data_IF_818529559001
#
_entry.id   IF_818529559001
#
_cell.length_a   1.000
_cell.length_b   1.000
_cell.length_c   1.000
_cell.angle_alpha   90.00
_cell.angle_beta   90.00
_cell.angle_gamma   90.00
#
_symmetry.space_group_name_H-M   'P 1'
#
loop_
_entity.id
_entity.type
_entity.pdbx_description
1 polymer ?
#
# COMPACT_ATOMS: atom_id res chain seq x y z
N UNK A 1 19.68 13.52 0.02
CA UNK A 1 18.65 13.88 1.30
C UNK A 1 17.99 12.33 1.82
N UNK A 2 17.62 11.27 1.29
CA UNK A 2 17.19 10.08 1.89
C UNK A 2 17.88 9.03 2.71
N UNK A 3 19.35 9.16 1.63
CA UNK A 3 20.50 8.53 2.83
C UNK A 3 21.01 8.99 3.71
N UNK A 4 21.17 9.72 3.77
CA UNK A 4 21.24 10.84 5.24
C UNK A 4 20.19 10.54 6.12
N UNK A 5 19.34 10.19 5.98
CA UNK A 5 18.13 10.40 6.58
C UNK A 5 18.27 8.71 7.30
N UNK A 6 17.89 7.42 6.21
CA UNK A 6 18.44 6.02 6.34
C UNK A 6 19.63 5.92 7.60
N UNK A 7 20.75 6.75 6.94
CA UNK A 7 22.13 6.70 8.16
C UNK A 7 21.68 7.93 9.33
N UNK A 8 21.02 8.51 9.39
CA UNK A 8 20.40 9.03 11.01
C UNK A 8 19.31 8.36 11.73
N UNK A 9 18.94 7.00 11.05
CA UNK A 9 17.43 6.30 11.16
C UNK A 9 18.49 5.15 12.14
N UNK A 10 19.61 5.01 11.32
CA UNK A 10 20.60 3.66 12.16
C UNK A 10 21.55 4.36 13.53
N UNK A 11 22.19 6.04 13.20
CA UNK A 11 22.30 6.40 14.26
C UNK A 11 21.43 6.98 15.33
N UNK A 12 20.05 6.77 15.21
CA UNK A 12 19.14 7.41 15.92
C UNK A 12 19.00 6.18 16.62
N UNK A 13 18.70 5.11 16.26
CA UNK A 13 18.96 3.42 17.18
C UNK A 13 19.86 3.19 17.99
N UNK A 14 21.16 3.39 17.06
CA UNK A 14 22.21 3.13 18.41
C UNK A 14 22.37 4.54 19.37
N UNK A 15 22.52 5.51 19.28
CA UNK A 15 21.86 6.59 20.40
C UNK A 15 20.86 6.30 21.14
N UNK A 16 19.81 5.38 20.81
CA UNK A 16 18.70 5.21 21.77
C UNK A 16 19.29 4.11 22.30
N UNK A 17 20.06 2.81 21.80
CA UNK A 17 20.70 2.04 22.46
C UNK A 17 21.56 2.13 23.88
N UNK A 18 22.22 3.28 23.13
CA UNK A 18 23.64 3.84 24.17
C UNK A 18 22.46 4.81 25.29
N UNK A 19 21.89 5.52 25.20
CA UNK A 19 21.04 6.38 26.23
C UNK A 19 19.88 5.27 26.63
N UNK A 20 19.84 4.02 26.51
CA UNK A 20 19.03 2.60 27.24
C UNK A 20 20.51 2.17 28.03
N UNK A 21 21.68 1.73 27.87
CA UNK A 21 22.15 1.19 28.77
C UNK A 21 23.05 2.34 29.90
N UNK A 22 23.43 3.66 29.42
CA UNK A 22 23.95 5.07 29.88
C UNK A 22 22.72 4.94 31.27
N UNK A 23 21.67 5.09 31.01
CA UNK A 23 20.24 4.78 31.99
C UNK A 23 19.86 4.16 33.31
N UNK A 24 20.23 3.31 32.55
CA UNK A 24 20.05 2.11 33.56
C UNK A 24 21.12 1.46 34.58
N UNK A 25 22.25 2.22 34.06
CA UNK A 25 23.71 2.39 35.08
C UNK A 25 23.81 2.96 36.02
N UNK A 26 22.89 4.38 35.80
CA UNK A 26 22.85 5.66 36.47
C UNK A 26 21.79 6.17 37.25
N UNK A 27 21.44 5.45 38.15
CA UNK A 27 20.27 6.24 38.38
C UNK A 27 19.88 7.83 39.36
N UNK A 28 20.89 8.34 38.93
CA UNK A 28 21.03 9.12 40.23
C UNK A 28 20.74 10.85 39.10
N UNK A 29 20.69 11.08 38.16
CA UNK A 29 20.30 12.10 36.88
C UNK A 29 18.73 12.40 37.42
N UNK A 30 18.41 13.59 38.13
CA UNK A 30 18.04 14.37 38.25
C UNK A 30 15.89 14.51 37.08
N UNK A 31 14.98 14.44 37.84
CA UNK A 31 13.58 14.11 37.18
C UNK A 31 13.52 14.76 35.91
N UNK A 32 14.34 15.92 35.78
CA UNK A 32 13.88 16.90 34.35
C UNK A 32 14.56 15.95 33.53
N UNK A 33 15.22 15.01 33.49
CA UNK A 33 16.13 14.53 31.87
C UNK A 33 15.29 13.09 31.44
N UNK A 34 14.56 13.10 32.49
CA UNK A 34 13.78 11.21 32.53
C UNK A 34 12.23 11.88 31.46
N UNK A 35 11.78 13.25 31.66
CA UNK A 35 10.72 13.74 31.04
C UNK A 35 11.15 13.75 29.24
N UNK A 36 12.33 14.60 29.02
CA UNK A 36 12.29 14.72 27.99
C UNK A 36 12.68 13.31 27.47
N UNK A 37 13.14 12.29 27.80
CA UNK A 37 13.71 11.19 27.68
C UNK A 37 12.54 10.62 26.99
N UNK A 38 11.46 10.68 27.71
CA UNK A 38 10.03 10.07 27.50
C UNK A 38 9.18 10.59 26.06
N UNK A 39 9.41 11.91 26.14
CA UNK A 39 8.45 12.65 24.98
C UNK A 39 9.82 12.41 23.80
N UNK A 40 10.76 12.31 23.96
CA UNK A 40 11.87 11.81 22.39
C UNK A 40 11.37 10.42 22.41
N UNK A 41 11.17 9.31 23.46
CA UNK A 41 11.02 8.24 22.72
C UNK A 41 9.60 8.10 22.39
N UNK A 42 8.45 8.72 22.74
CA UNK A 42 7.07 8.62 22.03
C UNK A 42 7.16 9.45 21.17
N UNK A 43 7.92 10.35 20.63
CA UNK A 43 8.02 10.76 19.63
C UNK A 43 8.93 10.02 18.37
N UNK A 44 9.69 9.37 18.63
CA UNK A 44 10.22 8.76 17.88
C UNK A 44 9.44 7.34 17.51
N UNK A 45 8.94 6.41 18.24
CA UNK A 45 7.56 5.56 18.37
C UNK A 45 6.74 5.98 17.38
N UNK A 46 6.26 7.37 17.39
CA UNK A 46 5.09 8.18 16.50
C UNK A 46 5.87 8.30 15.28
N UNK A 47 7.22 8.50 15.18
CA UNK A 47 7.99 8.72 13.76
C UNK A 47 7.91 7.14 13.02
N UNK A 48 7.99 6.47 13.75
CA UNK A 48 8.72 4.79 13.36
C UNK A 48 7.56 4.24 12.63
N UNK A 49 6.17 4.39 13.44
CA UNK A 49 4.82 4.02 13.19
C UNK A 49 4.58 4.97 12.51
N UNK A 50 5.17 6.10 11.71
CA UNK A 50 4.47 7.13 11.18
C UNK A 50 5.41 6.37 9.36
N UNK A 51 6.51 6.48 9.64
CA UNK A 51 7.17 5.68 8.55
C UNK A 51 6.65 3.99 7.95
N UNK A 52 6.34 3.44 8.78
CA UNK A 52 5.85 2.02 8.71
C UNK A 52 4.33 2.23 8.07
N UNK A 53 3.65 3.01 8.35
CA UNK A 53 2.43 3.54 7.51
C UNK A 53 2.58 4.27 6.35
N UNK A 54 3.57 4.63 5.83
CA UNK A 54 3.77 5.18 4.57
C UNK A 54 3.52 4.41 3.35
N UNK A 55 3.86 3.18 3.63
CA UNK A 55 3.59 2.49 2.16
C UNK A 55 2.83 2.25 1.55
N UNK A 56 1.99 1.44 2.27
CA UNK A 56 0.20 1.37 1.79
C UNK A 56 -0.62 3.12 1.31
N UNK A 57 -0.14 3.96 2.20
CA UNK A 57 -0.92 5.51 1.56
C UNK A 57 -0.12 5.30 0.36
N UNK A 58 0.93 5.38 -0.24
CA UNK A 58 1.93 5.27 -1.12
C UNK A 58 1.02 4.52 -2.61
N UNK A 59 0.64 3.20 -1.84
CA UNK A 59 0.26 2.21 -3.12
C UNK A 59 -1.15 2.89 -3.21
N UNK A 60 -1.79 3.44 -2.06
CA UNK A 60 -3.79 3.87 -2.42
C UNK A 60 -3.45 4.99 -3.43
N UNK A 61 -1.99 6.17 -3.11
CA UNK A 61 -1.73 7.07 -4.05
C UNK A 61 -2.20 6.93 -5.49
N UNK A 62 -2.10 5.74 -5.61
CA UNK A 62 -2.09 5.55 -7.33
C UNK A 62 -3.30 5.21 -8.00
N UNK A 63 -4.59 4.94 -6.86
CA UNK A 63 -5.83 5.40 -7.23
C UNK A 63 -6.38 6.40 -7.61
N UNK A 64 -6.00 7.53 -6.86
CA UNK A 64 -5.96 8.90 -7.50
C UNK A 64 -6.22 9.22 -8.51
N UNK A 65 -5.26 9.08 -9.53
CA UNK A 65 -5.70 9.34 -11.04
C UNK A 65 -6.85 8.93 -11.90
N UNK A 66 -8.06 7.80 -10.99
CA UNK A 66 -9.51 7.58 -11.03
C UNK A 66 -10.49 8.80 -10.81
N UNK A 67 -9.90 9.90 -9.50
CA UNK A 67 -10.18 10.59 -9.17
C UNK A 67 -10.11 11.88 -10.61
N UNK A 68 -11.34 13.01 -10.63
CA UNK A 68 -11.05 14.46 -11.51
C UNK A 68 -9.56 15.08 -10.78
N UNK A 69 -9.00 15.75 -12.15
CA UNK A 69 -7.58 16.40 -11.31
C UNK A 69 -7.99 17.68 -10.49
N UNK A 70 -9.41 18.30 -10.77
CA UNK A 70 -9.91 19.06 -9.07
C UNK A 70 -9.99 18.55 -8.11
N UNK A 71 -9.84 17.17 -7.83
CA UNK A 71 -10.59 16.51 -6.41
C UNK A 71 -9.47 15.82 -6.26
N UNK A 72 -8.39 15.54 -6.70
CA UNK A 72 -6.92 14.74 -6.44
C UNK A 72 -6.50 15.06 -4.94
N UNK A 73 -6.23 16.57 -4.88
CA UNK A 73 -5.60 17.22 -3.87
C UNK A 73 -6.76 16.48 -2.52
N UNK A 74 -7.81 16.96 -2.45
CA UNK A 74 -8.64 16.35 -1.59
C UNK A 74 -8.80 14.89 -1.35
N UNK A 75 -8.47 13.90 -2.48
CA UNK A 75 -8.46 12.54 -2.20
C UNK A 75 -7.55 11.93 -1.48
N UNK A 76 -6.20 12.80 -1.72
CA UNK A 76 -5.15 12.45 -0.67
C UNK A 76 -5.12 13.19 0.91
N UNK A 77 -5.76 14.22 0.86
CA UNK A 77 -6.23 14.94 2.32
C UNK A 77 -7.02 13.76 2.86
N UNK A 78 -7.95 13.56 2.19
CA UNK A 78 -9.26 12.45 2.48
C UNK A 78 -7.97 11.04 3.25
N UNK A 79 -7.30 10.87 2.13
CA UNK A 79 -6.91 9.27 2.64
C UNK A 79 -6.01 9.51 3.42
N UNK A 80 -4.98 10.49 3.75
CA UNK A 80 -4.00 10.79 5.03
C UNK A 80 -4.85 11.19 5.82
N UNK A 81 -5.94 11.76 6.28
CA UNK A 81 -7.12 11.64 7.71
C UNK A 81 -7.68 10.03 7.89
N UNK A 82 -7.81 9.88 7.01
CA UNK A 82 -8.60 8.38 7.38
C UNK A 82 -7.69 7.52 7.70
N UNK A 83 -6.31 7.52 7.18
CA UNK A 83 -5.21 6.73 8.43
C UNK A 83 -5.14 6.79 9.24
N UNK A 84 -5.12 8.35 9.64
CA UNK A 84 -5.01 9.38 10.94
C UNK A 84 -5.84 8.74 12.00
N UNK A 85 -7.09 8.75 11.58
CA UNK A 85 -8.35 8.35 12.10
C UNK A 85 -8.17 7.12 12.69
N UNK A 86 -8.16 5.93 11.60
CA UNK A 86 -7.85 4.46 11.78
C UNK A 86 -7.01 4.40 13.13
N UNK A 87 -5.66 4.95 13.17
CA UNK A 87 -4.73 5.05 14.17
C UNK A 87 -5.53 5.16 15.58
N UNK A 88 -6.32 5.79 15.39
CA UNK A 88 -7.05 6.43 16.77
C UNK A 88 -7.91 5.85 17.08
N UNK A 89 -8.59 4.61 16.52
CA UNK A 89 -9.38 3.42 16.76
C UNK A 89 -8.73 2.79 17.48
N UNK A 90 -7.57 2.16 16.30
CA UNK A 90 -7.24 0.63 16.58
C UNK A 90 -5.65 1.25 16.49
N UNK A 91 -4.87 1.11 17.72
CA UNK A 91 -3.27 1.73 17.97
C UNK A 91 -2.23 0.19 17.15
N UNK A 92 -2.66 -0.57 17.05
CA UNK A 92 -1.93 -0.96 16.04
C UNK A 92 -2.86 -2.06 15.12
N UNK A 93 -3.23 -1.52 13.86
CA UNK A 93 -4.27 -2.25 12.97
C UNK A 93 -3.10 -3.10 12.25
N UNK A 94 -3.99 -4.67 12.21
CA UNK A 94 -2.74 -5.86 11.42
C UNK A 94 -2.88 -5.85 9.99
N UNK A 95 -1.57 -6.11 10.02
CA UNK A 95 -0.94 -6.20 8.30
C UNK A 95 -2.79 -6.59 7.29
N UNK A 96 -3.33 -7.65 7.85
CA UNK A 96 -4.57 -7.84 6.61
C UNK A 96 -5.78 -6.66 6.39
N UNK A 97 -5.64 -5.73 7.88
CA UNK A 97 -6.42 -4.59 7.40
C UNK A 97 -5.86 -3.94 6.21
N UNK A 98 -4.63 -3.36 6.22
CA UNK A 98 -4.27 -2.74 4.82
C UNK A 98 -3.88 -3.72 3.41
N UNK A 99 -3.95 -4.95 3.46
CA UNK A 99 -4.08 -5.81 2.34
C UNK A 99 -5.31 -5.83 1.85
N UNK A 100 -6.23 -5.98 2.42
CA UNK A 100 -7.90 -6.12 2.25
C UNK A 100 -8.19 -5.10 1.82
N UNK A 101 -7.55 -3.92 2.26
CA UNK A 101 -8.04 -2.71 1.88
C UNK A 101 -7.50 -2.11 0.55
N UNK A 102 -6.02 -2.35 0.42
CA UNK A 102 -5.37 -1.95 -0.74
C UNK A 102 -6.03 -3.12 -2.01
N UNK A 103 -5.78 -3.52 -2.01
CA UNK A 103 -6.53 -5.40 -3.03
C UNK A 103 -8.23 -4.94 -3.31
N UNK A 104 -9.11 -4.91 -1.86
CA UNK A 104 -10.46 -4.58 -2.46
C UNK A 104 -10.61 -2.98 -3.31
N UNK A 105 -9.80 -1.86 -2.89
CA UNK A 105 -9.55 -0.85 -3.55
C UNK A 105 -9.22 -0.62 -5.10
N UNK A 106 -8.15 -1.56 -5.33
CA UNK A 106 -7.71 -1.51 -6.69
C UNK A 106 -8.55 -2.27 -7.48
N UNK A 107 -9.06 -3.53 -6.85
CA UNK A 107 -10.27 -4.73 -7.64
C UNK A 107 -11.26 -3.41 -7.87
N UNK A 108 -12.23 -2.06 -7.04
CA UNK A 108 -12.91 -1.62 -7.58
C UNK A 108 -12.84 -0.74 -8.71
N UNK A 109 -11.37 0.34 -8.71
CA UNK A 109 -11.08 1.47 -9.44
C UNK A 109 -9.43 1.09 -10.29
N UNK A 110 -8.98 0.26 -10.56
CA UNK A 110 -7.83 0.52 -11.47
C UNK A 110 -7.84 0.18 -12.82
N UNK A 111 -9.14 -0.08 -13.30
CA UNK A 111 -9.83 -0.40 -14.51
C UNK A 111 -10.53 0.68 -15.17
N UNK A 112 -11.25 1.30 -13.97
CA UNK A 112 -11.73 2.75 -13.93
C UNK A 112 -10.78 3.98 -14.67
N UNK A 113 -11.72 4.43 -15.82
CA UNK A 113 -10.84 5.53 -16.77
C UNK A 113 -10.62 6.66 -15.75
N UNK A 114 -9.19 7.13 -16.06
CA UNK A 114 -8.73 8.34 -15.63
C UNK A 114 -9.45 9.69 -15.04
N UNK A 115 -9.83 10.05 -14.09
CA UNK A 115 -10.68 11.37 -14.08
C UNK A 115 -12.37 10.98 -13.59
N UNK A 116 -12.69 10.07 -14.04
CA UNK A 116 -14.35 8.89 -14.32
C UNK A 116 -14.50 9.13 -12.69
N UNK A 117 -13.94 9.00 -11.48
CA UNK A 117 -14.56 8.43 -10.41
C UNK A 117 -14.68 9.77 -9.52
N UNK A 118 -16.22 10.28 -8.82
CA UNK A 118 -16.25 11.35 -8.11
C UNK A 118 -15.54 10.83 -6.77
N UNK A 119 -15.44 11.66 -6.04
CA UNK A 119 -14.66 11.58 -4.96
C UNK A 119 -15.43 11.28 -3.55
N UNK A 120 -16.79 11.36 -3.95
CA UNK A 120 -17.68 10.68 -2.92
C UNK A 120 -18.06 9.57 -3.01
N UNK A 121 -18.27 8.91 -4.42
CA UNK A 121 -18.25 7.14 -4.05
C UNK A 121 -16.73 7.10 -3.66
N UNK A 122 -15.42 7.25 -3.82
CA UNK A 122 -14.38 7.30 -3.71
C UNK A 122 -13.96 6.91 -2.26
N UNK A 123 -14.25 7.92 -1.63
CA UNK A 123 -14.25 8.17 -0.31
C UNK A 123 -15.25 7.09 0.71
N UNK A 124 -16.44 6.82 0.27
CA UNK A 124 -17.32 5.89 0.99
C UNK A 124 -17.28 4.68 0.63
N UNK A 125 -16.78 4.07 -0.38
CA UNK A 125 -15.85 3.17 -0.55
C UNK A 125 -14.83 2.56 0.50
N UNK A 126 -13.54 3.70 -0.12
CA UNK A 126 -12.51 3.38 0.75
C UNK A 126 -13.10 3.19 2.29
N UNK A 127 -13.54 4.25 2.83
CA UNK A 127 -14.20 4.26 3.92
C UNK A 127 -14.63 2.93 4.26
N UNK A 128 -15.89 2.40 3.76
CA UNK A 128 -16.40 1.08 4.26
C UNK A 128 -15.83 -0.10 3.99
N UNK A 129 -15.04 -0.01 3.10
CA UNK A 129 -13.62 -1.22 3.09
C UNK A 129 -12.95 -1.01 4.39
N UNK A 130 -12.64 0.61 4.82
CA UNK A 130 -11.89 0.31 6.25
C UNK A 130 -12.72 0.19 7.41
N UNK A 131 -14.00 0.00 7.69
CA UNK A 131 -15.09 -0.24 8.42
C UNK A 131 -14.84 -1.98 8.66
N UNK A 132 -14.95 -2.68 7.45
CA UNK A 132 -15.26 -3.63 7.28
C UNK A 132 -13.94 -4.24 7.65
N UNK A 133 -12.85 -3.89 7.35
CA UNK A 133 -11.51 -4.66 7.78
C UNK A 133 -10.88 -4.78 8.83
N UNK A 134 -11.13 -3.26 9.92
CA UNK A 134 -10.63 -3.27 10.99
C UNK A 134 -11.84 -4.32 11.65
N UNK A 135 -13.10 -4.61 11.66
CA UNK A 135 -13.64 -5.02 12.21
C UNK A 135 -13.77 -6.57 12.58
N UNK A 136 -12.22 -7.09 11.14
CA UNK A 136 -12.53 -8.72 10.85
C UNK A 136 -11.31 -9.32 10.90
N UNK A 137 -10.35 -8.14 11.16
CA UNK A 137 -8.70 -8.24 11.44
C UNK A 137 -8.54 -8.83 13.18
N UNK A 138 -9.00 -7.16 13.64
CA UNK A 138 -9.08 -6.86 14.77
C UNK A 138 -9.51 -7.81 16.21
N UNK A 139 -9.16 -8.73 17.06
CA UNK A 139 -9.48 -9.78 17.93
C UNK A 139 -10.29 -8.70 18.96
N UNK A 140 -10.03 -7.34 18.98
CA UNK A 140 -11.08 -6.43 19.80
C UNK A 140 -12.23 -5.89 19.39
N UNK A 141 -13.63 -6.05 19.66
CA UNK A 141 -14.42 -5.33 19.17
C UNK A 141 -14.60 -3.93 18.78
N UNK A 142 -14.45 -4.02 17.79
CA UNK A 142 -14.53 -2.18 17.13
C UNK A 142 -15.55 -2.08 16.69
N UNK A 143 -16.45 -1.17 17.18
CA UNK A 143 -17.68 -0.55 16.35
C UNK A 143 -18.20 0.62 15.65
N UNK A 144 -19.10 1.22 14.63
CA UNK A 144 -18.97 2.40 14.19
C UNK A 144 -19.09 3.47 15.14
N UNK A 145 -19.69 3.42 16.11
CA UNK A 145 -19.50 4.20 16.96
C UNK A 145 -18.30 5.11 17.28
N UNK A 146 -17.21 3.86 17.49
CA UNK A 146 -16.15 3.99 17.54
C UNK A 146 -15.61 5.41 17.13
N UNK A 147 -15.76 5.15 15.49
CA UNK A 147 -15.43 5.91 14.56
C UNK A 147 -15.88 7.29 14.52
N UNK A 148 -17.15 7.36 15.13
CA UNK A 148 -17.65 8.73 14.86
C UNK A 148 -16.73 10.03 15.43
N UNK A 149 -16.44 10.08 16.42
CA UNK A 149 -15.79 11.00 17.03
C UNK A 149 -14.19 11.59 16.84
N UNK A 150 -13.75 10.51 15.75
CA UNK A 150 -12.31 10.77 14.77
C UNK A 150 -12.63 10.91 13.36
N UNK A 151 -13.79 10.84 12.70
CA UNK A 151 -13.76 11.06 11.26
C UNK A 151 -14.61 12.54 11.07
N UNK A 152 -14.50 13.54 11.74
CA UNK A 152 -15.15 14.53 11.75
C UNK A 152 -14.45 15.66 10.59
N UNK A 153 -12.77 15.26 10.42
CA UNK A 153 -11.77 15.62 9.47
C UNK A 153 -12.37 15.33 7.83
N UNK A 154 -12.62 14.41 7.74
CA UNK A 154 -12.92 13.36 6.86
C UNK A 154 -14.67 13.46 6.07
N UNK A 155 -15.72 13.82 6.90
CA UNK A 155 -16.91 13.95 6.70
C UNK A 155 -16.94 14.75 5.76
N UNK A 156 -16.37 16.22 4.63
CA UNK A 156 -16.95 16.65 3.67
C UNK A 156 -16.89 16.13 2.62
N UNK A 157 -16.14 14.90 2.29
CA UNK A 157 -15.35 13.91 1.34
C UNK A 157 -16.53 13.08 0.93
N UNK A 158 -17.39 12.95 2.29
CA UNK A 158 -18.66 11.53 2.32
C UNK A 158 -19.65 12.04 1.20
N UNK A 159 -19.89 13.38 1.73
CA UNK A 159 -21.07 14.25 0.93
C UNK A 159 -22.61 13.42 1.89
N UNK A 160 -22.01 13.37 3.32
CA UNK A 160 -22.80 14.29 4.99
C UNK A 160 -23.27 14.86 4.16
N UNK A 161 -24.82 15.55 4.29
CA UNK A 161 -26.00 16.83 4.46
C UNK A 161 -25.35 17.13 6.16
N UNK A 162 -26.39 18.32 6.05
CA UNK A 162 -26.49 19.15 7.57
C UNK A 162 -26.59 17.93 9.03
N UNK A 163 -26.64 17.04 8.21
CA UNK A 163 -26.95 16.35 9.57
C UNK A 163 -25.84 15.27 10.30
N UNK A 164 -24.65 15.83 9.86
CA UNK A 164 -23.24 15.24 10.48
C UNK A 164 -23.44 13.24 10.21
N UNK A 165 -22.00 13.17 10.94
CA UNK A 165 -21.90 11.50 10.88
C UNK A 165 -22.53 11.13 11.72
N UNK A 166 -23.17 10.13 11.65
CA UNK A 166 -23.97 8.98 12.28
C UNK A 166 -24.13 7.77 12.19
N UNK A 167 -24.09 7.18 13.51
CA UNK A 167 -24.17 5.36 13.15
C UNK A 167 -24.94 4.71 11.78
N UNK A 168 -25.93 5.47 12.03
CA UNK A 168 -26.91 4.83 10.66
C UNK A 168 -26.33 5.02 9.16
N UNK A 169 -25.28 6.31 9.02
CA UNK A 169 -25.28 6.88 7.87
C UNK A 169 -23.69 5.52 7.55
N UNK A 170 -23.00 5.47 9.00
CA UNK A 170 -21.70 4.43 9.07
C UNK A 170 -21.99 2.72 8.55
N UNK A 171 -23.20 2.10 9.48
CA UNK A 171 -23.57 0.90 9.40
C UNK A 171 -23.84 0.88 7.12
N UNK A 172 -24.40 1.77 6.99
CA UNK A 172 -25.48 1.52 5.75
C UNK A 172 -23.99 1.99 4.88
N UNK A 173 -22.99 2.59 4.86
CA UNK A 173 -21.53 2.62 4.37
C UNK A 173 -20.91 0.85 4.62
N UNK A 174 -21.36 0.70 5.31
CA UNK A 174 -20.39 -0.86 5.61
C UNK A 174 -21.38 -1.63 4.70
N UNK A 175 -22.30 -2.11 4.53
CA UNK A 175 -23.69 -2.84 4.25
C UNK A 175 -23.48 -2.87 3.05
N UNK A 176 -23.37 -1.68 2.58
CA UNK A 176 -23.61 -1.27 0.56
C UNK A 176 -21.91 -2.06 0.35
N UNK A 177 -20.79 -1.54 1.16
CA UNK A 177 -19.57 -1.99 0.47
C UNK A 177 -19.59 -3.73 0.53
N UNK A 178 -19.63 -3.97 1.36
CA UNK A 178 -19.53 -5.90 2.03
C UNK A 178 -20.46 -6.33 0.69
N UNK A 179 -21.96 -6.13 0.56
CA UNK A 179 -22.79 -6.02 -0.68
C UNK A 179 -22.06 -5.71 -1.97
N UNK A 180 -21.13 -4.84 -1.82
CA UNK A 180 -20.45 -4.58 -3.61
C UNK A 180 -19.33 -5.66 -3.51
N UNK A 181 -19.01 -6.55 -2.74
CA UNK A 181 -17.92 -7.21 -2.57
C UNK A 181 -18.43 -8.44 -2.82
N UNK A 182 -19.91 -8.50 -3.40
CA UNK A 182 -21.20 -10.35 -3.45
C UNK A 182 -20.31 -10.70 -1.96
N UNK A 183 -19.93 -9.81 -0.83
CA UNK A 183 -19.68 -10.78 0.18
C UNK A 183 -18.55 -11.41 0.67
N UNK A 184 -17.77 -11.33 -0.28
CA UNK A 184 -16.04 -11.98 -0.47
C UNK A 184 -15.01 -10.87 0.07
N UNK A 185 -15.00 -10.87 1.32
CA UNK A 185 -13.83 -10.31 2.13
C UNK A 185 -12.19 -10.66 2.21
N UNK A 186 -12.40 -12.00 1.16
CA UNK A 186 -11.20 -12.94 1.18
C UNK A 186 -9.91 -11.62 0.51
N UNK A 187 -8.64 -11.92 0.88
CA UNK A 187 -7.96 -11.38 0.23
C UNK A 187 -7.34 -12.41 -0.80
N UNK A 188 -7.54 -11.56 -1.97
CA UNK A 188 -6.73 -12.31 -3.47
C UNK A 188 -5.52 -11.86 -3.14
N UNK A 189 -4.29 -12.78 -3.23
CA UNK A 189 -3.16 -12.65 -2.65
C UNK A 189 -2.33 -12.45 -4.32
N UNK A 190 -2.52 -12.79 -5.22
CA UNK A 190 -1.93 -12.93 -6.93
C UNK A 190 -2.61 -11.65 -7.15
N UNK A 191 -3.47 -10.98 -6.83
CA UNK A 191 -4.41 -9.99 -7.27
C UNK A 191 -3.31 -8.74 -6.87
N UNK A 192 -3.18 -8.53 -5.37
CA UNK A 192 -2.32 -8.10 -4.34
C UNK A 192 -1.08 -7.82 -4.70
N UNK A 193 0.05 -8.75 -5.37
CA UNK A 193 1.00 -9.44 -5.61
C UNK A 193 1.08 -8.11 -6.95
N UNK A 194 0.51 -8.88 -7.93
CA UNK A 194 0.62 -7.72 -8.87
C UNK A 194 0.44 -6.48 -8.65
N UNK A 195 -0.37 -5.86 -7.78
CA UNK A 195 -0.83 -4.57 -7.16
C UNK A 195 0.75 -3.76 -6.86
N UNK A 196 1.30 -4.22 -5.89
CA UNK A 196 2.39 -4.33 -4.80
C UNK A 196 3.40 -4.14 -5.90
N UNK A 197 3.97 -5.20 -7.01
CA UNK A 197 5.02 -5.19 -8.21
C UNK A 197 4.69 -4.12 -8.96
N UNK A 198 3.86 -3.98 -9.34
CA UNK A 198 3.43 -2.85 -10.12
C UNK A 198 4.47 -1.27 -9.60
N UNK A 199 3.65 -1.14 -8.36
CA UNK A 199 3.76 0.46 -7.19
C UNK A 199 5.26 0.26 -6.75
N UNK A 200 6.11 -0.77 -6.38
CA UNK A 200 6.95 -1.07 -6.64
C UNK A 200 8.00 -1.18 -7.55
N UNK A 201 7.91 -1.78 -8.53
CA UNK A 201 8.64 -0.88 -10.04
C UNK A 201 8.57 0.64 -10.39
N UNK A 202 7.44 0.92 -10.56
CA UNK A 202 7.19 2.06 -10.88
C UNK A 202 8.07 3.11 -9.54
N UNK A 203 8.20 2.92 -7.95
CA UNK A 203 8.59 3.69 -7.27
C UNK A 203 10.38 2.98 -7.62
N UNK A 204 10.46 2.45 -8.33
CA UNK A 204 12.12 2.04 -8.65
C UNK A 204 12.57 3.09 -9.80
N UNK A 205 11.25 3.08 -11.01
CA UNK A 205 11.79 4.47 -12.32
C UNK A 205 11.46 5.10 -11.74
N UNK A 206 11.14 6.16 -10.84
CA UNK A 206 11.26 7.11 -10.37
C UNK A 206 12.01 7.63 -9.76
N UNK A 207 12.30 6.60 -9.12
CA UNK A 207 13.92 7.16 -8.17
C UNK A 207 14.91 6.94 -9.01
N UNK A 208 14.90 6.01 -10.28
CA UNK A 208 16.20 5.75 -11.16
C UNK A 208 16.04 7.08 -11.90
N UNK A 209 15.26 7.45 -12.50
CA UNK A 209 14.80 9.00 -13.52
C UNK A 209 15.75 10.34 -12.41
N UNK A 210 15.39 10.18 -11.32
CA UNK A 210 15.80 11.46 -10.93
C UNK A 210 17.46 11.46 -10.29
N UNK A 211 18.29 10.37 -11.12
CA UNK A 211 19.38 10.42 -11.07
C UNK A 211 20.27 10.06 -9.95
N UNK A 212 19.59 9.77 -8.97
CA UNK A 212 19.98 8.85 -7.64
C UNK A 212 20.90 7.75 -7.89
N UNK A 213 22.08 7.78 -7.96
CA UNK A 213 22.63 6.82 -8.04
C UNK A 213 22.89 6.21 -6.74
N UNK A 214 22.02 4.93 -6.27
CA UNK A 214 22.62 4.65 -5.15
C UNK A 214 21.42 4.22 -4.30
N UNK A 215 21.60 2.87 -4.22
CA UNK A 215 20.80 1.49 -3.33
C UNK A 215 19.64 2.29 -2.61
N UNK A 216 18.69 2.50 -2.79
CA UNK A 216 17.43 3.05 -2.37
C UNK A 216 16.23 1.71 -3.36
N UNK A 217 16.84 0.41 -2.41
CA UNK A 217 15.45 -0.61 -2.71
C UNK A 217 14.12 0.53 -2.74
N UNK A 218 13.01 -0.26 -2.98
CA UNK A 218 11.36 0.30 -3.15
C UNK A 218 11.32 0.02 -1.57
N UNK A 219 10.28 1.01 -1.33
CA UNK A 219 10.08 1.60 0.43
C UNK A 219 9.58 0.05 0.51
N UNK A 220 7.95 -0.21 -0.48
CA UNK A 220 7.50 -1.40 -0.59
C UNK A 220 7.71 -2.83 -0.08
N UNK A 221 9.16 -2.87 -1.09
CA UNK A 221 9.72 -4.47 -1.01
C UNK A 221 10.45 -4.49 0.40
N UNK A 222 11.10 -3.63 1.09
CA UNK A 222 11.69 -3.38 2.14
C UNK A 222 11.18 -3.66 2.92
N UNK A 223 9.67 -3.22 3.54
CA UNK A 223 8.86 -2.91 4.17
C UNK A 223 8.19 -4.78 4.64
N UNK A 224 8.22 -5.40 3.90
CA UNK A 224 7.68 -6.90 3.34
C UNK A 224 9.29 -7.83 4.14
N UNK A 225 10.34 -6.96 3.37
CA UNK A 225 11.52 -8.17 3.93
C UNK A 225 11.82 -7.46 5.71
N UNK A 226 11.74 -6.58 6.00
CA UNK A 226 12.32 -5.89 7.49
C UNK A 226 11.19 -6.72 8.36
N UNK A 227 9.77 -6.90 8.10
CA UNK A 227 9.41 -7.09 8.80
C UNK A 227 8.67 -8.85 8.90
N UNK A 228 8.74 -9.24 7.68
CA UNK A 228 8.03 -10.37 7.70
C UNK A 228 8.70 -12.01 7.08
N UNK A 229 10.48 -11.18 6.83
CA UNK A 229 11.23 -12.26 5.77
C UNK A 229 11.42 -13.64 6.91
N UNK A 230 11.88 -13.30 8.50
CA UNK A 230 12.18 -13.99 8.89
C UNK A 230 11.08 -15.32 9.72
N UNK A 231 9.60 -14.86 9.00
CA UNK A 231 8.26 -15.22 9.04
C UNK A 231 8.14 -16.74 8.04
N UNK A 232 9.04 -16.33 6.85
CA UNK A 232 8.84 -17.05 6.02
C UNK A 232 8.63 -18.74 6.29
N UNK A 233 9.31 -19.20 7.37
CA UNK A 233 9.92 -20.56 7.79
C UNK A 233 8.92 -21.27 8.53
N UNK A 234 8.19 -20.15 9.05
CA UNK A 234 6.73 -20.72 10.55
C UNK A 234 5.54 -21.44 9.79
N UNK A 235 5.17 -22.52 10.41
CA UNK A 235 4.36 -23.37 9.77
C UNK A 235 3.30 -23.05 9.36
N UNK A 236 2.40 -21.88 10.11
CA UNK A 236 1.40 -20.34 10.41
C UNK A 236 0.99 -19.69 9.17
N UNK A 237 2.28 -19.94 8.17
CA UNK A 237 2.35 -18.52 7.45
C UNK A 237 1.78 -18.54 6.07
N UNK A 238 0.36 -18.46 5.75
CA UNK A 238 -0.47 -18.50 4.03
C UNK A 238 0.87 -18.37 3.11
N UNK A 239 0.27 -19.84 1.91
CA UNK A 239 1.33 -19.75 0.64
C UNK A 239 1.22 -18.20 -0.17
N UNK A 240 0.21 -17.68 -0.28
CA UNK A 240 -0.55 -16.52 -0.34
C UNK A 240 0.75 -15.03 -0.24
N UNK A 241 0.28 -15.20 1.33
CA UNK A 241 1.91 -14.23 2.34
C UNK A 241 2.86 -14.53 1.94
N UNK A 242 3.42 -15.92 2.22
CA UNK A 242 4.75 -16.40 1.39
C UNK A 242 5.31 -15.91 0.29
N UNK A 243 4.41 -16.01 -0.86
CA UNK A 243 4.96 -15.43 -2.60
C UNK A 243 4.93 -13.97 -2.41
N UNK A 244 4.36 -13.45 -1.32
CA UNK A 244 4.22 -12.16 -1.44
C UNK A 244 5.56 -11.71 -0.61
N UNK A 245 5.85 -11.71 0.03
CA UNK A 245 7.27 -12.24 0.81
C UNK A 245 8.44 -12.46 -0.36
N UNK A 246 8.41 -13.45 -0.33
CA UNK A 246 9.25 -13.97 -1.71
C UNK A 246 9.19 -12.80 -2.77
N UNK A 247 8.23 -12.03 -3.36
CA UNK A 247 8.69 -11.55 -4.50
C UNK A 247 9.33 -10.21 -3.90
N UNK A 248 8.83 -9.72 -2.93
CA UNK A 248 10.07 -8.24 -2.22
C UNK A 248 11.28 -8.62 -2.43
N UNK A 249 11.97 -10.44 -1.46
CA UNK A 249 12.88 -10.55 -1.90
C UNK A 249 13.98 -10.21 -3.04
N UNK A 250 13.09 -11.36 -3.78
CA UNK A 250 13.57 -11.15 -5.11
C UNK A 250 13.91 -9.98 -6.24
N UNK A 251 13.05 -8.87 -5.89
CA UNK A 251 12.67 -7.84 -6.06
C UNK A 251 14.13 -6.88 -5.85
N UNK A 252 14.47 -7.33 -4.20
CA UNK A 252 15.90 -6.59 -3.73
C UNK A 252 16.79 -7.33 -4.25
N UNK A 253 16.79 -8.51 -4.01
CA UNK A 253 17.99 -8.99 -4.85
C UNK A 253 18.05 -8.58 -6.37
N UNK A 254 17.55 -8.46 -7.61
CA UNK A 254 17.71 -7.94 -8.25
C UNK A 254 18.05 -7.06 -8.58
N UNK A 255 17.74 -5.96 -7.56
CA UNK A 255 18.74 -4.47 -7.87
C UNK A 255 20.36 -4.74 -6.95
N UNK A 256 20.27 -5.36 -6.27
CA UNK A 256 21.70 -5.82 -5.52
C UNK A 256 22.73 -6.15 -6.65
N UNK A 257 22.21 -7.28 -8.01
CA UNK A 257 22.77 -7.42 -9.27
C UNK A 257 23.18 -6.73 -10.18
N UNK A 258 22.54 -5.57 -10.31
CA UNK A 258 22.20 -4.69 -11.53
C UNK A 258 23.65 -3.64 -11.09
N UNK A 259 24.78 -3.95 -10.57
CA UNK A 259 25.89 -2.90 -10.95
C UNK A 259 26.59 -3.18 -12.33
N UNK A 260 25.61 -2.35 -13.06
CA UNK A 260 26.09 -2.40 -14.47
C UNK A 260 26.22 -1.29 -14.86
N UNK A 261 27.37 -0.87 -15.97
CA UNK A 261 28.00 0.52 -16.62
C UNK A 261 27.26 1.57 -17.12
N UNK A 262 27.24 2.70 -17.05
CA UNK A 262 26.56 3.50 -17.51
C UNK A 262 26.29 3.76 -18.89
N UNK A 263 25.11 3.61 -18.60
CA UNK A 263 23.74 3.65 -20.60
C UNK A 263 24.05 4.85 -21.07
N UNK A 264 25.12 4.90 -21.89
CA UNK A 264 25.07 6.04 -23.33
C UNK A 264 23.66 5.59 -23.70
N UNK A 265 22.94 7.27 -23.31
CA UNK A 265 21.76 7.53 -24.32
C UNK A 265 22.22 7.71 -25.66
N UNK A 266 22.01 6.53 -26.90
CA UNK A 266 21.95 6.96 -28.17
C UNK A 266 21.18 6.86 -28.70
N UNK A 267 20.45 8.34 -29.35
CA UNK A 267 19.19 8.47 -29.71
C UNK A 267 18.03 7.65 -30.51
N UNK A 268 17.22 7.48 -29.86
CA UNK A 268 16.23 6.64 -30.50
C UNK A 268 15.22 7.17 -31.53
N UNK A 269 15.17 6.09 -32.50
CA UNK A 269 14.70 6.31 -33.97
C UNK A 269 13.96 4.45 -33.83
N UNK A 270 12.65 4.29 -33.23
CA UNK A 270 11.87 3.16 -34.28
C UNK A 270 11.01 2.79 -33.03
N UNK A 271 9.62 2.83 -32.62
CA UNK A 271 8.61 2.32 -32.50
C UNK A 271 7.68 1.78 -33.86
N UNK A 272 8.51 0.79 -34.18
CA UNK A 272 7.93 0.12 -35.30
C UNK A 272 8.31 -1.51 -35.24
N UNK A 273 7.85 -2.08 -34.58
CA UNK A 273 7.79 -3.55 -34.43
C UNK A 273 6.92 -4.41 -33.42
N UNK A 274 5.66 -4.25 -34.00
CA UNK A 274 4.84 -4.70 -34.08
C UNK A 274 3.35 -4.84 -35.41
N UNK A 275 4.38 -5.21 -36.72
CA UNK A 275 3.65 -6.12 -37.34
C UNK A 275 4.74 -7.51 -37.86
N UNK A 276 4.36 -8.51 -37.53
CA UNK A 276 4.32 -9.57 -38.45
C UNK A 276 5.41 -10.64 -37.64
N UNK A 277 4.55 -11.99 -37.27
CA UNK A 277 4.55 -13.23 -37.16
C UNK A 277 3.03 -13.88 -37.15
N UNK A 278 2.76 -14.11 -37.85
CA UNK A 278 1.97 -15.58 -38.40
C UNK A 278 2.17 -15.75 -40.00
N UNK A 279 2.68 -16.25 -40.19
CA UNK A 279 3.36 -17.18 -41.84
C UNK A 279 4.18 -18.10 -41.65
N UNK A 280 3.28 -19.42 -41.04
CA UNK A 280 2.82 -20.64 -41.89
C UNK A 280 4.21 -21.42 -42.36
N UNK A 281 3.70 -22.91 -42.04
CA UNK A 281 4.50 -24.21 -42.83
C UNK A 281 3.36 -24.88 -42.17
N UNK A 282 2.59 -25.38 -42.85
CA UNK A 282 2.19 -26.30 -44.35
C UNK A 282 2.19 -27.18 -44.66
N UNK A 283 1.38 -28.39 -44.87
CA UNK A 283 1.03 -29.50 -45.51
C UNK A 283 0.00 -29.89 -45.67
N UNK A 284 -1.29 -29.90 -46.64
CA UNK A 284 -1.34 -30.06 -48.23
C UNK A 284 -1.51 -31.92 -48.15
N UNK A 285 -2.54 -32.63 -48.84
CA UNK A 285 -3.53 -32.58 -49.67
C UNK A 285 -4.04 -33.60 -49.69
N UNK A 286 -5.56 -33.83 -50.26
CA UNK A 286 -6.23 -34.36 -51.15
C UNK A 286 -7.60 -34.13 -51.41
N UNK A 287 -7.87 -33.45 -52.82
CA UNK A 287 -9.26 -33.26 -52.44
C UNK A 287 -10.02 -34.62 -53.35
N UNK A 288 -11.37 -34.64 -53.46
CA UNK A 288 -12.49 -35.14 -54.14
C UNK A 288 -13.96 -35.38 -53.41
N UNK A 289 -14.79 -34.21 -54.41
CA UNK A 289 -16.07 -34.72 -54.68
C UNK A 289 -17.29 -34.90 -54.02
N UNK A 290 -18.12 -33.75 -53.90
CA UNK A 290 -19.89 -34.14 -55.27
C UNK A 290 -20.57 -34.27 -54.21
N UNK A 291 -21.29 -33.40 -54.41
CA UNK A 291 -23.01 -33.58 -54.75
C UNK A 291 -23.94 -33.67 -53.85
N UNK A 292 -25.29 -33.26 -54.29
CA UNK A 292 -26.80 -33.44 -53.51
C UNK A 292 -27.00 -32.79 -52.25
N UNK A 293 -28.03 -32.17 -51.83
CA UNK A 293 -29.42 -31.99 -52.25
C UNK A 293 -30.34 -33.07 -51.82
N UNK A 294 -30.98 -32.56 -50.99
CA UNK A 294 -31.96 -32.75 -50.30
C UNK A 294 -32.58 -32.24 -49.32
#
# INVERSE_FOLDING_TARGET
>A
MKVIIAKKISLLQNVMFVLHIVYFNYPILTGSINILLIYFCYFLRKLILWWLIMWHLKVMRELLQTLPAINRKDGEIFLNELFLSVTQVVNNPEIEFFLGLIEKSFLRFENKEPGSVPLTEFSRHILGLTLLYIKSSNERAVWNVDFIPKLGKIEPFLGVGRGGLTIKFLNQIEIETFASLNHHVNINFDHLRSILNKCATSELIENGILGLKGDSASIIAQFFIDNYASELNKDDCGEGFKLLVQNAMTLVESQKNQILPPISFGKSHRLSIFQSFTERTDESVVDTKSLQIR
#
